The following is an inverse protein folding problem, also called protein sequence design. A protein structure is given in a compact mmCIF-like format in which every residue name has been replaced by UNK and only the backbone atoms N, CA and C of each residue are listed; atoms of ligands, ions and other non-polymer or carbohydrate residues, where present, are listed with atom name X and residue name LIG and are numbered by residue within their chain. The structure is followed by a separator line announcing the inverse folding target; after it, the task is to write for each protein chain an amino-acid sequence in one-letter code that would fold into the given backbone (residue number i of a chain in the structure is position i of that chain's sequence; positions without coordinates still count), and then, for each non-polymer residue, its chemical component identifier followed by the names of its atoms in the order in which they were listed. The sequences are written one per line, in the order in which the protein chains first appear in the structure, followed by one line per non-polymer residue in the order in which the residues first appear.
data_IF_939463400303
#
_entry.id   IF_939463400303
#
_cell.length_a   1.000
_cell.length_b   1.000
_cell.length_c   1.000
_cell.angle_alpha   90.00
_cell.angle_beta   90.00
_cell.angle_gamma   90.00
#
_symmetry.space_group_name_H-M   'P 1'
#
loop_
_entity.id
_entity.type
_entity.pdbx_description
1 polymer ?
#
# COMPACT_ATOMS: atom_id res chain seq x y z
N UNK A 1 -8.03 -24.22 18.89
CA UNK A 1 -7.15 -23.29 18.10
C UNK A 1 -8.82 -22.19 17.22
N UNK A 2 -8.85 -21.30 17.88
CA UNK A 2 -9.55 -19.86 17.07
C UNK A 2 -8.97 -19.26 15.85
N UNK A 3 -8.85 -20.00 14.58
CA UNK A 3 -8.30 -19.32 13.45
C UNK A 3 -8.82 -17.94 12.71
N UNK A 4 -7.67 -17.07 12.48
CA UNK A 4 -7.81 -15.56 12.19
C UNK A 4 -8.73 -15.96 11.06
N UNK A 5 -9.79 -15.35 11.00
CA UNK A 5 -10.83 -15.13 9.78
C UNK A 5 -11.06 -13.58 9.53
N UNK A 6 -11.11 -13.49 7.86
CA UNK A 6 -11.57 -12.55 7.36
C UNK A 6 -12.46 -12.06 7.10
N UNK A 7 -13.61 -11.37 7.21
CA UNK A 7 -15.11 -10.91 7.09
C UNK A 7 -15.23 -10.63 5.65
N UNK A 8 -16.81 -10.60 5.05
CA UNK A 8 -16.45 -10.32 3.77
C UNK A 8 -16.42 -8.85 3.90
N UNK A 9 -16.46 -7.94 4.78
CA UNK A 9 -15.69 -7.12 4.29
C UNK A 9 -14.46 -6.24 4.86
N UNK A 10 -13.74 -6.70 4.81
CA UNK A 10 -12.35 -7.07 5.05
C UNK A 10 -11.71 -6.83 6.12
N UNK A 11 -12.77 -7.23 7.60
CA UNK A 11 -12.35 -7.00 8.96
C UNK A 11 -11.35 -8.44 9.01
N UNK A 12 -10.44 -8.18 9.61
CA UNK A 12 -9.12 -9.46 10.24
C UNK A 12 -9.77 -9.75 11.63
N UNK A 13 -10.35 -10.88 12.10
CA UNK A 13 -10.35 -11.35 13.40
C UNK A 13 -8.70 -11.72 13.85
N UNK A 14 -8.61 -11.07 14.69
CA UNK A 14 -7.40 -11.84 15.25
C UNK A 14 -7.36 -12.64 16.30
N UNK A 15 -7.00 -13.71 16.75
CA UNK A 15 -7.29 -14.63 17.64
C UNK A 15 -7.08 -14.18 19.37
N UNK A 16 -7.60 -14.38 20.47
CA UNK A 16 -7.17 -13.46 21.47
C UNK A 16 -5.79 -14.34 21.92
N UNK A 17 -5.28 -15.48 21.97
CA UNK A 17 -4.04 -15.86 22.21
C UNK A 17 -2.87 -15.20 21.41
N UNK A 18 -3.09 -14.81 19.88
CA UNK A 18 -2.27 -14.11 19.40
C UNK A 18 -1.99 -12.31 19.64
N UNK A 19 -3.47 -12.27 19.97
CA UNK A 19 -3.45 -10.97 20.81
C UNK A 19 -2.51 -10.92 22.03
N UNK A 20 -2.64 -11.49 22.83
CA UNK A 20 -2.02 -11.83 24.23
C UNK A 20 -0.56 -12.04 23.72
N UNK A 21 -0.18 -12.42 22.92
CA UNK A 21 1.39 -12.79 22.62
C UNK A 21 1.86 -11.66 22.48
N UNK A 22 1.07 -10.91 21.31
CA UNK A 22 1.38 -9.77 21.14
C UNK A 22 1.45 -8.03 22.27
N UNK A 23 1.05 -8.94 23.09
CA UNK A 23 1.22 -8.04 24.30
C UNK A 23 0.25 -6.91 23.96
N UNK A 24 -0.91 -7.08 23.00
CA UNK A 24 -2.09 -5.75 23.44
C UNK A 24 -3.38 -6.03 24.27
N UNK A 25 -3.08 -5.39 25.18
CA UNK A 25 -4.00 -4.90 26.48
C UNK A 25 -5.13 -4.56 25.97
N UNK A 26 -6.21 -5.12 26.54
CA UNK A 26 -7.75 -4.38 26.69
C UNK A 26 -8.06 -3.02 26.34
N UNK A 27 -8.07 -2.73 25.09
CA UNK A 27 -8.37 -1.00 24.86
C UNK A 27 -7.31 -0.85 23.63
N UNK A 28 -6.06 -1.50 23.35
CA UNK A 28 -5.45 -1.28 22.67
C UNK A 28 -6.34 -1.43 21.00
N UNK A 29 -6.24 -0.97 19.72
CA UNK A 29 -7.02 -1.08 18.98
C UNK A 29 -6.67 -2.27 18.06
N UNK A 30 -7.20 -3.10 17.50
CA UNK A 30 -6.68 -4.47 16.70
C UNK A 30 -6.66 -3.95 15.41
N UNK A 31 -6.17 -2.85 14.91
CA UNK A 31 -5.27 -2.26 14.01
C UNK A 31 -3.49 -2.73 13.61
N UNK A 32 -3.32 -2.88 12.49
CA UNK A 32 -2.04 -3.01 12.14
C UNK A 32 -0.88 -2.02 12.44
N UNK A 33 -2.25 -0.72 12.36
CA UNK A 33 -1.61 0.53 12.39
C UNK A 33 -2.04 1.45 13.47
N UNK A 34 -1.26 1.83 13.98
CA UNK A 34 -1.68 2.16 15.23
C UNK A 34 -1.34 3.98 15.18
N UNK A 35 -1.64 4.94 16.08
CA UNK A 35 -1.16 6.32 16.66
C UNK A 35 -0.51 6.01 17.75
N UNK A 36 0.66 7.04 18.22
CA UNK A 36 0.98 7.15 19.50
C UNK A 36 0.21 6.70 20.50
N UNK A 37 -1.11 6.86 20.75
CA UNK A 37 -2.00 6.18 21.83
C UNK A 37 -2.30 5.02 21.96
N UNK A 38 -2.14 4.26 20.64
CA UNK A 38 -2.28 2.83 20.65
C UNK A 38 -3.74 2.79 20.00
N UNK A 39 -4.34 3.66 19.37
CA UNK A 39 -5.62 3.67 18.46
C UNK A 39 -5.05 3.43 16.98
N UNK A 40 -6.65 3.19 16.52
CA UNK A 40 -6.42 2.93 15.28
C UNK A 40 -5.81 4.44 14.33
N UNK A 41 -5.17 4.18 13.12
CA UNK A 41 -4.59 4.87 12.33
C UNK A 41 -5.58 5.74 11.25
N UNK A 42 -5.97 6.81 11.63
CA UNK A 42 -7.24 7.23 10.37
C UNK A 42 -6.66 7.54 9.47
N UNK A 43 -6.98 7.49 8.34
CA UNK A 43 -6.92 8.04 6.71
C UNK A 43 -6.31 9.16 6.40
N UNK A 44 -6.83 10.14 7.26
CA UNK A 44 -6.73 11.91 7.16
C UNK A 44 -5.43 11.96 7.80
N UNK A 45 -5.04 10.94 8.80
CA UNK A 45 -3.66 11.15 9.91
C UNK A 45 -2.79 10.21 9.21
N UNK A 46 -2.76 9.97 8.79
CA UNK A 46 -1.81 8.93 7.53
C UNK A 46 -1.74 9.88 6.21
N UNK A 47 -2.59 10.71 5.84
CA UNK A 47 -1.99 12.02 4.95
C UNK A 47 -2.01 12.74 5.13
N UNK A 48 -1.77 13.52 6.15
CA UNK A 48 -0.78 14.40 7.03
C UNK A 48 0.00 14.24 7.36
N UNK A 49 0.30 13.39 8.21
CA UNK A 49 2.25 12.56 8.21
C UNK A 49 2.81 12.40 7.35
N UNK A 50 2.45 12.09 5.79
CA UNK A 50 2.92 11.83 4.41
C UNK A 50 2.86 13.57 3.77
N UNK A 51 2.14 14.02 4.14
CA UNK A 51 2.02 15.80 3.53
C UNK A 51 2.99 16.20 3.95
N UNK A 52 3.33 16.39 5.44
CA UNK A 52 4.30 16.78 6.65
C UNK A 52 5.99 16.01 5.79
N UNK A 53 5.79 14.40 5.61
CA UNK A 53 7.41 14.20 5.12
C UNK A 53 7.85 15.14 3.89
N UNK A 54 6.52 14.98 3.32
CA UNK A 54 6.35 15.55 1.53
C UNK A 54 7.50 17.38 1.62
N UNK A 55 7.09 18.05 2.66
CA UNK A 55 7.17 19.27 2.86
C UNK A 55 8.35 19.38 3.10
N UNK A 56 8.88 18.61 4.32
CA UNK A 56 10.64 18.09 4.85
C UNK A 56 11.46 17.94 3.82
N UNK A 57 10.85 17.09 2.82
CA UNK A 57 12.09 16.76 1.71
C UNK A 57 11.86 17.73 0.80
N UNK A 58 11.09 19.45 0.62
CA UNK A 58 11.12 19.85 0.03
C UNK A 58 10.12 19.62 -1.44
N UNK A 59 9.65 18.66 -1.33
CA UNK A 59 8.86 18.28 -2.84
C UNK A 59 7.50 19.05 -2.61
N UNK A 60 7.33 19.57 -3.98
CA UNK A 60 5.90 20.30 -4.30
C UNK A 60 5.10 19.28 -4.18
N UNK A 61 3.57 19.93 -3.52
CA UNK A 61 2.07 19.07 -3.76
C UNK A 61 1.94 18.70 -4.89
N UNK A 62 1.78 19.55 -6.14
CA UNK A 62 1.65 19.27 -7.27
C UNK A 62 2.47 18.50 -8.16
N UNK A 63 3.34 18.26 -8.02
CA UNK A 63 4.37 17.06 -8.80
C UNK A 63 4.60 15.73 -7.27
N UNK A 64 3.89 15.56 -6.46
CA UNK A 64 3.98 14.60 -5.85
C UNK A 64 2.74 14.45 -4.38
N UNK A 65 2.19 13.73 -4.66
CA UNK A 65 1.05 13.09 -3.72
C UNK A 65 0.89 11.49 -3.91
N UNK A 66 0.66 11.80 -2.37
CA UNK A 66 0.12 10.24 -1.80
C UNK A 66 0.01 9.02 -3.08
N UNK A 67 -1.05 9.43 -3.43
CA UNK A 67 -1.68 8.43 -4.35
C UNK A 67 -0.58 8.05 -5.57
N UNK A 68 0.52 8.71 -5.48
CA UNK A 68 1.40 8.40 -6.65
C UNK A 68 2.36 7.55 -6.46
N UNK A 69 2.24 7.08 -5.00
CA UNK A 69 2.87 5.56 -4.49
C UNK A 69 2.23 4.55 -5.13
N UNK A 70 0.70 4.63 -5.14
CA UNK A 70 -0.03 3.31 -5.98
C UNK A 70 0.97 3.59 -7.41
N UNK A 71 0.95 4.64 -8.16
CA UNK A 71 1.48 4.58 -9.78
C UNK A 71 2.70 3.87 -9.84
N UNK A 72 3.83 4.89 -8.85
CA UNK A 72 4.60 4.46 -9.06
C UNK A 72 4.69 2.31 -8.18
N UNK A 73 4.54 2.04 -7.38
CA UNK A 73 4.13 0.97 -7.40
C UNK A 73 3.64 -0.35 -8.54
N UNK A 74 2.92 -0.02 -9.45
CA UNK A 74 2.08 -0.55 -10.67
C UNK A 74 3.51 -0.18 -11.31
N UNK A 75 4.01 0.22 -11.95
CA UNK A 75 5.48 0.72 -12.60
C UNK A 75 6.24 -0.11 -12.62
N UNK A 76 6.75 0.07 -11.41
CA UNK A 76 7.94 -1.05 -10.92
C UNK A 76 7.32 -2.59 -10.45
N UNK A 77 6.70 -2.30 -10.79
CA UNK A 77 6.00 -4.30 -11.01
C UNK A 77 5.99 -4.33 -12.05
N UNK A 78 5.18 -3.94 -13.15
CA UNK A 78 5.62 -3.72 -14.61
C UNK A 78 7.04 -3.90 -14.88
N UNK A 79 7.71 -2.79 -14.70
CA UNK A 79 9.32 -2.94 -15.01
C UNK A 79 9.76 -4.20 -14.70
N UNK A 80 9.91 -4.77 -13.69
CA UNK A 80 10.26 -5.86 -12.61
C UNK A 80 10.29 -7.15 -12.98
N UNK A 81 8.50 -7.36 -13.19
CA UNK A 81 8.36 -8.70 -14.19
C UNK A 81 8.27 -8.85 -15.69
N UNK A 82 8.36 -7.25 -16.36
CA UNK A 82 8.30 -7.37 -17.76
C UNK A 82 6.86 -7.54 -18.33
N UNK A 83 5.47 -7.66 -17.68
CA UNK A 83 4.48 -7.73 -17.93
C UNK A 83 3.40 -7.18 -16.63
N UNK A 84 2.38 -6.31 -17.69
CA UNK A 84 1.89 -5.49 -17.44
C UNK A 84 0.63 -6.19 -16.30
N UNK A 85 0.38 -7.36 -16.45
CA UNK A 85 -0.91 -8.17 -15.93
C UNK A 85 -0.07 -8.41 -14.35
N UNK A 86 0.93 -8.62 -13.88
CA UNK A 86 1.65 -8.58 -12.33
C UNK A 86 1.06 -7.42 -12.35
N UNK A 87 1.47 -6.12 -12.46
CA UNK A 87 0.56 -5.23 -11.82
C UNK A 87 -0.29 -5.36 -11.60
N UNK A 88 -1.63 -5.74 -12.55
CA UNK A 88 -2.69 -5.62 -12.76
C UNK A 88 -3.25 -6.29 -11.53
N UNK A 89 -2.60 -7.57 -11.14
CA UNK A 89 -2.93 -7.96 -9.99
C UNK A 89 -2.67 -7.73 -8.44
N UNK A 90 -1.60 -7.04 -9.10
CA UNK A 90 -0.86 -6.04 -7.29
C UNK A 90 -1.88 -4.94 -7.10
N UNK A 91 -1.99 -4.01 -8.21
CA UNK A 91 -2.81 -3.19 -7.71
C UNK A 91 -4.72 -3.26 -8.16
N UNK A 92 -4.63 -4.79 -8.35
CA UNK A 92 -6.40 -5.23 -7.93
C UNK A 92 -7.13 -4.59 -9.00
N UNK A 93 -6.99 -4.30 -10.01
CA UNK A 93 -7.53 -3.69 -11.46
C UNK A 93 -8.54 -5.10 -12.11
N UNK A 94 -9.61 -4.72 -12.46
CA UNK A 94 -10.34 -5.93 -13.24
C UNK A 94 -10.04 -6.15 -14.76
N UNK A 95 -9.55 -4.80 -15.72
CA UNK A 95 -8.92 -4.87 -16.72
C UNK A 95 -7.08 -3.88 -16.54
N UNK A 96 -6.55 -4.57 -17.86
CA UNK A 96 -5.12 -3.94 -17.87
C UNK A 96 -5.51 -2.63 -18.45
N UNK A 97 -6.46 -2.12 -18.90
CA UNK A 97 -6.74 -0.65 -19.48
C UNK A 97 -6.95 0.42 -18.26
N UNK A 98 -7.78 -0.22 -17.02
CA UNK A 98 -7.69 0.45 -15.58
C UNK A 98 -5.80 0.91 -15.86
N UNK A 99 -5.35 -0.34 -15.98
CA UNK A 99 -3.66 -0.59 -15.23
C UNK A 99 -2.53 0.41 -15.74
N UNK A 100 -2.88 0.39 -16.99
CA UNK A 100 -2.38 1.10 -18.09
C UNK A 100 -2.40 2.71 -17.39
N UNK A 101 -3.33 3.05 -17.05
CA UNK A 101 -3.59 4.36 -16.47
C UNK A 101 -2.48 4.48 -15.28
N UNK A 102 -2.23 3.96 -13.95
CA UNK A 102 -1.11 3.50 -13.42
C UNK A 102 -0.09 3.05 -13.51
N UNK A 103 0.32 2.56 -14.48
CA UNK A 103 1.52 2.68 -15.33
C UNK A 103 2.34 3.35 -15.47
N UNK A 104 3.02 4.17 -15.96
CA UNK A 104 3.73 5.74 -16.21
C UNK A 104 4.81 5.04 -16.85
N UNK A 105 5.00 5.27 -18.48
CA UNK A 105 6.49 4.90 -18.96
C UNK A 105 7.24 6.13 -18.89
N UNK A 106 7.84 5.96 -17.82
CA UNK A 106 9.15 6.65 -17.23
C UNK A 106 10.97 6.14 -18.07
N UNK A 107 10.75 4.88 -18.48
CA UNK A 107 12.05 4.36 -18.74
C UNK A 107 11.45 3.65 -20.28
N UNK A 108 11.82 4.21 -21.88
CA UNK A 108 11.36 3.01 -22.39
C UNK A 108 12.00 1.45 -22.26
N UNK A 109 11.36 0.73 -22.93
CA UNK A 109 11.30 -0.69 -22.98
C UNK A 109 12.98 -1.24 -22.55
N UNK A 110 13.22 -1.87 -21.59
CA UNK A 110 14.86 -1.97 -21.54
C UNK A 110 14.70 -3.12 -22.31
N UNK A 111 15.80 -2.99 -23.22
CA UNK A 111 16.08 -4.22 -24.16
C UNK A 111 17.31 -4.44 -23.98
N UNK A 112 17.62 -6.13 -23.91
CA UNK A 112 18.65 -6.93 -23.34
C UNK A 112 19.56 -6.52 -25.01
N UNK A 113 20.86 -6.97 -24.39
CA UNK A 113 21.57 -6.87 -25.79
C UNK A 113 21.48 -8.33 -26.69
N UNK A 114 21.19 -7.83 -28.21
CA UNK A 114 21.20 -8.39 -29.11
C UNK A 114 22.52 -8.96 -29.46
N UNK A 115 22.55 -10.51 -29.70
CA UNK A 115 23.51 -11.46 -29.83
C UNK A 115 24.05 -11.05 -31.27
#
# INVERSE_FOLDING_TARGET
MTAATITSKGQVTIPVDVRNHLGLESGVSDALVVNECGERLMSDALRFRFDRARLIAGVNKNLFQFRDLRAKAGTDKTESAGDIRAAQKQLGHSSVTMTEHYVRERTGDKVGPMK
#
